data_IF_034133388264
#
_entry.id   IF_034133388264
#
_cell.length_a   1.000
_cell.length_b   1.000
_cell.length_c   1.000
_cell.angle_alpha   90.00
_cell.angle_beta   90.00
_cell.angle_gamma   90.00
#
_symmetry.space_group_name_H-M   'P 1'
#
loop_
_entity.id
_entity.type
_entity.pdbx_description
1 polymer ?
#
# COMPACT_ATOMS: atom_id res chain seq x y z
N UNK A 1 -11.42 9.14 -5.82
CA UNK A 1 -10.62 8.14 -6.58
C UNK A 1 -11.12 6.86 -7.41
N UNK A 2 -10.76 6.47 -8.47
CA UNK A 2 -11.09 4.96 -8.86
C UNK A 2 -9.96 4.22 -8.00
N UNK A 3 -10.32 2.70 -7.84
CA UNK A 3 -9.39 1.46 -7.60
C UNK A 3 -8.09 1.52 -8.49
N UNK A 4 -8.15 2.02 -9.45
CA UNK A 4 -7.02 2.28 -10.82
C UNK A 4 -6.11 3.40 -10.35
N UNK A 5 -6.55 4.38 -9.54
CA UNK A 5 -5.76 5.99 -9.28
C UNK A 5 -5.29 5.42 -7.91
N UNK A 6 -6.49 4.60 -7.30
CA UNK A 6 -5.20 4.09 -5.77
C UNK A 6 -4.41 3.22 -5.57
N UNK A 7 -4.47 2.14 -6.66
CA UNK A 7 -3.45 1.30 -7.18
C UNK A 7 -2.26 1.99 -7.31
N UNK A 8 -2.28 3.15 -8.37
CA UNK A 8 -1.13 3.61 -9.37
C UNK A 8 -0.63 4.61 -7.86
N UNK A 9 -1.37 5.05 -6.86
CA UNK A 9 -1.06 6.07 -5.98
C UNK A 9 -0.40 5.33 -4.58
N UNK A 10 -0.56 4.13 -4.65
CA UNK A 10 -0.18 3.15 -4.16
C UNK A 10 0.89 2.54 -4.34
N UNK A 11 1.65 1.96 -5.59
CA UNK A 11 3.01 2.06 -6.42
C UNK A 11 3.57 2.74 -6.37
N UNK A 12 3.44 3.96 -6.35
CA UNK A 12 4.44 5.43 -6.11
C UNK A 12 5.18 5.36 -4.66
N UNK A 13 4.16 5.27 -3.75
CA UNK A 13 4.67 5.44 -2.32
C UNK A 13 5.38 4.27 -1.88
N UNK A 14 4.96 3.00 -2.79
CA UNK A 14 6.07 1.95 -2.45
C UNK A 14 7.01 1.98 -2.76
N UNK A 15 7.11 2.20 -4.17
CA UNK A 15 8.45 2.63 -4.93
C UNK A 15 9.62 3.87 -4.42
N UNK A 16 8.58 4.82 -3.35
CA UNK A 16 9.54 5.65 -2.94
C UNK A 16 9.90 5.16 -1.67
N UNK A 17 9.17 4.49 -0.91
CA UNK A 17 10.24 3.68 0.09
C UNK A 17 10.87 2.64 0.14
N UNK A 18 10.57 1.89 -0.95
CA UNK A 18 11.36 0.69 -1.43
C UNK A 18 11.68 0.91 -2.61
N UNK A 19 12.74 1.53 -3.13
CA UNK A 19 12.88 2.01 -4.77
C UNK A 19 13.38 0.40 -5.49
N UNK A 20 14.20 -0.68 -4.46
CA UNK A 20 14.16 -1.70 -5.31
C UNK A 20 12.92 -2.42 -5.60
N UNK A 21 12.09 -2.37 -5.09
CA UNK A 21 10.90 -2.91 -6.11
C UNK A 21 9.96 -2.62 -7.51
N UNK A 22 10.08 -3.18 -8.32
CA UNK A 22 9.82 -2.68 -9.43
C UNK A 22 7.94 -2.99 -9.30
N UNK A 23 7.35 -1.96 -9.71
CA UNK A 23 6.19 -1.46 -9.48
C UNK A 23 4.82 -1.94 -10.52
N UNK A 24 5.90 -2.32 -12.15
CA UNK A 24 5.40 -2.98 -12.76
C UNK A 24 4.87 -5.06 -12.47
N UNK A 25 6.18 -5.04 -11.78
CA UNK A 25 6.11 -6.78 -11.02
C UNK A 25 5.60 -6.94 -10.70
N UNK A 26 5.01 -6.19 -9.51
CA UNK A 26 3.56 -5.98 -7.91
C UNK A 26 2.29 -7.04 -8.88
N UNK A 27 2.24 -8.40 -7.93
CA UNK A 27 1.01 -8.61 -8.08
C UNK A 27 0.01 -8.24 -6.97
N UNK A 28 -1.22 -8.40 -7.28
CA UNK A 28 -2.33 -8.27 -6.30
C UNK A 28 -2.00 -8.73 -4.57
N UNK A 29 -1.49 -10.01 -5.06
CA UNK A 29 -1.68 -11.17 -4.37
C UNK A 29 -0.21 -11.41 -3.68
N UNK A 30 0.60 -10.48 -4.25
CA UNK A 30 1.70 -10.13 -3.29
C UNK A 30 2.08 -9.66 -2.19
N UNK A 31 2.40 -10.53 -0.99
CA UNK A 31 2.35 -9.82 0.31
C UNK A 31 3.97 -8.63 0.36
N UNK A 32 3.01 -7.53 0.83
CA UNK A 32 4.43 -6.82 0.80
C UNK A 32 5.48 -6.80 1.67
N UNK A 33 5.46 -7.57 2.91
CA UNK A 33 6.86 -7.83 3.70
C UNK A 33 6.97 -9.41 3.56
N UNK A 34 6.58 -10.23 3.46
CA UNK A 34 6.99 -11.87 2.62
C UNK A 34 7.68 -12.02 1.28
N UNK A 35 6.81 -11.57 0.47
CA UNK A 35 7.30 -11.08 -0.65
C UNK A 35 7.84 -10.61 -1.51
N UNK A 36 7.51 -9.02 -1.17
CA UNK A 36 8.50 -7.76 -1.74
C UNK A 36 9.79 -7.81 -0.21
N UNK A 37 9.98 -8.34 0.28
CA UNK A 37 10.92 -8.02 1.06
C UNK A 37 10.56 -7.15 2.19
N UNK A 38 9.70 -6.10 2.40
CA UNK A 38 9.16 -5.28 2.58
C UNK A 38 9.57 -5.17 4.32
N UNK A 39 10.75 -4.53 4.64
CA UNK A 39 10.76 -4.01 6.44
C UNK A 39 10.08 -3.40 7.35
N UNK A 40 9.71 -3.98 8.24
CA UNK A 40 8.62 -3.37 8.91
C UNK A 40 8.38 -1.48 9.35
N UNK A 41 9.31 -0.94 9.00
CA UNK A 41 10.27 0.12 9.15
C UNK A 41 9.43 0.58 8.02
N UNK A 42 9.93 0.20 7.03
CA UNK A 42 9.34 0.30 5.01
C UNK A 42 7.82 0.32 5.14
N UNK A 43 6.97 -0.81 5.83
CA UNK A 43 5.84 -1.08 5.65
C UNK A 43 5.30 0.30 6.60
N UNK A 44 5.60 0.67 7.57
CA UNK A 44 5.12 1.94 8.44
C UNK A 44 5.19 3.56 8.14
N UNK A 45 6.88 3.11 7.13
CA UNK A 45 5.80 4.63 6.09
C UNK A 45 5.36 4.77 5.56
N UNK A 46 5.08 3.12 4.19
CA UNK A 46 4.27 3.24 3.42
C UNK A 46 3.01 3.70 3.68
N UNK A 47 2.40 3.51 5.11
CA UNK A 47 1.42 3.13 5.65
C UNK A 47 0.70 5.15 5.66
N UNK A 48 2.22 5.53 6.71
CA UNK A 48 1.81 7.21 7.33
C UNK A 48 2.41 7.89 5.14
N UNK A 49 2.47 7.97 4.50
CA UNK A 49 2.39 7.92 3.43
C UNK A 49 1.26 8.07 2.33
N UNK A 50 1.03 6.84 2.51
CA UNK A 50 -0.55 6.64 1.81
C UNK A 50 -1.61 7.20 2.93
N UNK A 51 -1.68 7.13 4.15
CA UNK A 51 -2.11 8.36 5.07
C UNK A 51 -2.33 9.38 4.67
N UNK A 52 -1.00 10.36 4.42
CA UNK A 52 -0.78 11.63 3.90
C UNK A 52 -1.23 11.98 2.84
N UNK A 53 -1.52 11.34 1.99
CA UNK A 53 -1.68 11.82 0.24
C UNK A 53 -2.88 11.13 0.15
N UNK A 54 -3.46 10.07 0.46
CA UNK A 54 -5.10 10.24 0.47
C UNK A 54 -6.11 10.48 1.74
N UNK A 55 -5.67 11.18 2.57
CA UNK A 55 -6.31 11.52 3.62
C UNK A 55 -6.91 10.38 4.51
N UNK A 56 -6.61 9.22 4.39
CA UNK A 56 -7.24 8.04 5.32
C UNK A 56 -6.92 7.48 6.05
N UNK A 57 -7.11 7.55 7.23
CA UNK A 57 -6.74 6.97 8.88
C UNK A 57 -6.49 5.63 9.07
N UNK A 58 -5.52 5.30 8.83
CA UNK A 58 -4.91 3.71 8.84
C UNK A 58 -4.78 3.29 10.53
N UNK A 59 -5.36 2.72 11.05
CA UNK A 59 -5.18 1.78 12.26
C UNK A 59 -4.12 0.95 12.18
N UNK A 60 -3.46 0.51 13.21
CA UNK A 60 -2.47 -0.85 13.24
C UNK A 60 -3.47 -1.80 12.98
N UNK A 61 -4.16 -2.14 14.02
CA UNK A 61 -5.42 -3.67 13.46
C UNK A 61 -5.99 -3.76 11.88
N UNK A 62 -5.46 -2.34 11.25
CA UNK A 62 -5.95 -2.60 9.73
C UNK A 62 -4.97 -3.06 9.14
N UNK A 63 -3.86 -2.99 9.73
CA UNK A 63 -2.45 -3.48 8.95
C UNK A 63 -2.65 -4.32 7.97
N UNK A 64 -2.96 -5.71 8.41
CA UNK A 64 -3.32 -7.14 7.74
C UNK A 64 -3.52 -6.93 6.58
N UNK A 65 -5.12 -5.86 6.30
CA UNK A 65 -5.99 -5.22 5.24
C UNK A 65 -4.90 -4.62 4.08
N UNK A 66 -3.85 -4.26 4.45
CA UNK A 66 -3.01 -3.56 3.86
C UNK A 66 -1.76 -4.13 3.07
N UNK A 67 -1.52 -5.20 3.84
CA UNK A 67 -0.52 -6.45 3.30
C UNK A 67 -0.53 -7.07 2.11
N UNK A 68 -1.26 -6.87 0.99
CA UNK A 68 -1.20 -7.26 -0.28
C UNK A 68 -1.79 -5.82 -0.85
N UNK A 69 -1.69 -5.66 -2.54
CA UNK A 69 -2.02 -4.95 -2.91
C UNK A 69 -3.66 -4.91 -3.52
N UNK A 70 -4.29 -6.52 -3.51
CA UNK A 70 -5.69 -6.54 -3.54
C UNK A 70 -6.59 -6.70 -2.12
N UNK A 71 -5.63 -6.04 -1.29
CA UNK A 71 -6.82 -6.42 -0.23
C UNK A 71 -6.21 -4.61 0.09
N UNK A 72 -5.11 -3.87 0.38
CA UNK A 72 -5.01 -2.66 0.23
C UNK A 72 -5.92 -1.83 -0.71
N UNK A 73 -6.00 -1.68 -1.74
CA UNK A 73 -6.84 -0.78 -2.98
C UNK A 73 -8.70 -0.72 -2.30
N UNK A 74 -9.10 -2.38 -2.49
CA UNK A 74 -10.40 -2.35 -1.53
C UNK A 74 -10.70 -1.55 -0.31
N UNK A 75 -10.35 -1.89 0.51
CA UNK A 75 -10.09 -1.14 1.96
C UNK A 75 -9.68 0.33 1.68
N UNK A 76 -8.32 0.90 1.31
CA UNK A 76 -8.73 2.37 0.45
C UNK A 76 -10.12 2.99 -0.06
N UNK A 77 -10.21 2.03 -0.82
CA UNK A 77 -11.46 2.77 -1.74
C UNK A 77 -12.76 2.91 -0.66
N UNK A 78 -12.86 1.93 0.54
CA UNK A 78 -13.94 1.96 1.40
C UNK A 78 -13.75 3.16 2.53
N UNK A 79 -12.58 3.36 2.42
CA UNK A 79 -12.14 4.50 3.72
C UNK A 79 -12.57 5.76 2.90
N UNK A 80 -12.00 5.86 1.92
CA UNK A 80 -12.55 7.09 0.86
C UNK A 80 -13.60 7.51 0.51
N UNK A 81 -14.93 6.87 0.27
CA UNK A 81 -16.34 6.68 -0.28
C UNK A 81 -17.29 7.33 0.91
#
# INVERSE_FOLDING_TARGET
>A
MTPTEIRAAFLEELVSVAPDIDPDSVADDDHLQDDLELDSMDFLTLVTAIHTRLGVDIAEADYPRIATLGDAVPFLTERMG
#
